data_IF_718617253012
#
_entry.id   IF_718617253012
#
_cell.length_a   1.000
_cell.length_b   1.000
_cell.length_c   1.000
_cell.angle_alpha   90.00
_cell.angle_beta   90.00
_cell.angle_gamma   90.00
#
_symmetry.space_group_name_H-M   'P 1'
#
loop_
_entity.id
_entity.type
_entity.pdbx_description
1 polymer ?
#
# COMPACT_ATOMS: atom_id res chain seq x y z
N UNK A 1 25.28 -0.90 -4.61
CA UNK A 1 24.42 -2.00 -3.61
C UNK A 1 22.94 -1.13 -3.66
N UNK A 2 21.97 -1.91 -4.30
CA UNK A 2 20.46 -1.08 -4.84
C UNK A 2 19.86 -1.00 -3.63
N UNK A 3 19.64 0.20 -3.48
CA UNK A 3 18.33 -0.09 -2.20
C UNK A 3 17.48 -0.16 -1.99
N UNK A 4 16.71 -1.27 -1.55
CA UNK A 4 15.57 -1.65 -1.63
C UNK A 4 14.83 -1.79 -0.27
N UNK A 5 13.28 -1.29 -0.23
CA UNK A 5 12.95 -1.38 0.69
C UNK A 5 11.35 -1.90 0.63
N UNK A 6 10.43 -2.59 1.63
CA UNK A 6 9.28 -3.12 1.28
C UNK A 6 8.79 -2.60 2.93
N UNK A 7 7.48 -1.32 2.35
CA UNK A 7 6.45 -0.88 2.98
C UNK A 7 5.35 -1.27 3.48
N UNK A 8 5.28 -2.67 2.69
CA UNK A 8 3.46 -3.08 3.15
C UNK A 8 3.76 -4.65 3.58
N UNK A 9 3.71 -4.52 5.10
CA UNK A 9 4.65 -6.16 5.92
C UNK A 9 3.03 -5.84 6.69
N UNK A 10 1.98 -7.28 6.95
CA UNK A 10 1.92 -7.26 8.03
C UNK A 10 1.68 -8.46 8.85
N UNK A 11 1.83 -8.17 10.31
CA UNK A 11 2.07 -8.68 11.23
C UNK A 11 0.81 -9.29 11.91
N UNK A 12 1.27 -10.56 13.12
CA UNK A 12 0.57 -11.10 14.12
C UNK A 12 -0.60 -9.52 14.68
N UNK A 13 -0.42 -8.71 14.62
CA UNK A 13 -1.39 -7.34 14.84
C UNK A 13 -1.81 -7.32 14.33
N UNK A 14 -2.39 -7.47 13.28
CA UNK A 14 -3.44 -7.74 11.97
C UNK A 14 -3.68 -9.26 11.23
N UNK A 15 -3.57 -9.59 10.34
CA UNK A 15 -3.93 -10.61 9.85
C UNK A 15 -2.73 -11.31 9.24
N UNK A 16 -1.38 -10.48 9.57
CA UNK A 16 -0.03 -11.19 9.47
C UNK A 16 -0.32 -12.71 10.06
N UNK A 17 0.98 -13.47 9.59
CA UNK A 17 0.58 -15.13 10.44
C UNK A 17 2.20 -15.10 11.08
N UNK A 18 2.72 -14.72 11.36
CA UNK A 18 3.81 -14.34 12.17
C UNK A 18 3.87 -12.56 12.91
N UNK A 19 4.63 -12.90 13.94
CA UNK A 19 5.34 -11.78 15.23
C UNK A 19 6.38 -10.91 13.97
N UNK A 20 6.53 -9.86 14.19
CA UNK A 20 7.67 -8.92 13.92
C UNK A 20 8.48 -9.58 13.29
N UNK A 21 9.44 -9.68 14.67
CA UNK A 21 10.64 -10.82 14.30
C UNK A 21 11.15 -11.69 13.41
N UNK A 22 10.15 -12.31 13.05
CA UNK A 22 10.11 -13.67 12.22
C UNK A 22 10.18 -12.95 10.61
N UNK A 23 9.96 -11.66 10.62
CA UNK A 23 10.12 -11.23 9.09
C UNK A 23 11.24 -11.01 9.50
N UNK A 24 12.28 -10.52 10.13
CA UNK A 24 13.26 -9.68 9.77
C UNK A 24 14.99 -10.53 9.24
N UNK A 25 15.36 -11.73 9.39
CA UNK A 25 15.88 -12.71 8.48
C UNK A 25 15.33 -12.89 6.94
N UNK A 26 14.17 -13.19 6.55
CA UNK A 26 14.09 -13.06 5.23
C UNK A 26 14.17 -11.80 4.76
N UNK A 27 13.60 -10.37 4.95
CA UNK A 27 14.07 -9.70 4.53
C UNK A 27 15.54 -9.03 4.77
N UNK A 28 16.27 -9.16 5.41
CA UNK A 28 17.71 -9.10 5.13
C UNK A 28 18.19 -10.25 3.97
N UNK A 29 17.87 -11.23 4.33
CA UNK A 29 17.93 -12.47 2.94
C UNK A 29 17.98 -12.14 1.70
N UNK A 30 16.76 -11.19 1.49
CA UNK A 30 16.30 -10.60 0.28
C UNK A 30 16.91 -9.11 -0.51
N UNK A 31 17.87 -8.95 0.44
CA UNK A 31 18.94 -7.74 0.69
C UNK A 31 18.04 -6.22 0.83
N UNK A 32 16.79 -6.35 1.54
CA UNK A 32 16.54 -5.03 2.10
C UNK A 32 17.01 -4.35 2.72
N UNK A 33 17.03 -2.61 2.53
CA UNK A 33 17.53 -1.91 3.20
C UNK A 33 16.96 -1.88 4.84
N UNK A 34 15.00 -1.55 4.17
CA UNK A 34 14.39 -0.95 5.59
C UNK A 34 13.47 -2.38 5.07
N UNK A 35 12.54 -2.67 5.82
CA UNK A 35 11.30 -3.03 6.23
C UNK A 35 10.58 -2.12 6.93
N UNK A 36 9.05 -2.07 6.96
CA UNK A 36 8.19 -1.12 7.40
C UNK A 36 7.24 -1.96 7.42
N UNK A 37 6.33 -2.41 9.11
CA UNK A 37 5.29 -2.94 9.14
C UNK A 37 4.43 -1.78 9.07
N UNK A 38 2.78 -2.12 8.37
CA UNK A 38 1.85 -1.43 8.49
C UNK A 38 0.53 -2.36 8.23
N UNK A 39 0.16 -2.08 9.62
CA UNK A 39 -0.85 -2.96 9.77
C UNK A 39 -2.02 -2.45 9.41
N UNK A 40 -2.88 -3.14 9.19
CA UNK A 40 -4.80 -2.60 8.97
C UNK A 40 -5.03 -2.15 9.72
N UNK A 41 -5.51 -1.08 9.55
CA UNK A 41 -6.58 -0.10 10.30
C UNK A 41 -7.46 0.35 9.74
N UNK A 42 -9.09 0.06 10.00
CA UNK A 42 -10.38 0.31 9.91
C UNK A 42 -11.21 1.13 11.03
N UNK A 43 -11.38 2.63 10.81
CA UNK A 43 -11.39 2.74 11.79
C UNK A 43 -13.38 3.20 12.33
N UNK A 44 -13.93 3.04 10.68
CA UNK A 44 -15.31 3.01 11.34
C UNK A 44 -16.39 1.62 10.61
N UNK A 45 -16.29 0.80 10.38
CA UNK A 45 -16.17 -0.06 10.84
C UNK A 45 -16.09 -1.42 11.65
N UNK A 46 -17.04 -2.85 12.14
CA UNK A 46 -16.73 -3.25 13.12
C UNK A 46 -15.03 -4.48 13.55
N UNK A 47 -14.64 -4.10 14.12
CA UNK A 47 -13.38 -5.28 14.13
C UNK A 47 -13.41 -6.12 13.29
N UNK A 48 -13.25 -6.65 12.20
CA UNK A 48 -12.91 -7.82 11.59
C UNK A 48 -11.86 -8.48 12.07
N UNK A 49 -11.34 -9.64 11.19
CA UNK A 49 -10.51 -10.27 12.12
C UNK A 49 -9.54 -10.04 11.29
N UNK A 50 -9.33 -9.20 10.24
CA UNK A 50 -7.94 -9.19 9.31
C UNK A 50 -7.50 -7.66 10.24
N UNK A 51 -8.38 -6.98 10.93
CA UNK A 51 -8.21 -5.64 11.11
C UNK A 51 -7.21 -5.34 12.59
N UNK A 52 -6.47 -4.83 12.70
CA UNK A 52 -5.65 -4.34 14.01
C UNK A 52 -6.83 -3.49 14.78
N UNK A 53 -7.13 -4.19 15.91
CA UNK A 53 -7.57 -2.81 16.84
C UNK A 53 -7.34 -2.15 17.17
N UNK A 54 -7.66 -0.83 17.37
CA UNK A 54 -7.06 0.14 17.69
C UNK A 54 -6.80 0.50 19.64
N UNK A 55 -6.94 0.03 20.02
CA UNK A 55 -6.46 -0.29 21.53
C UNK A 55 -5.01 -1.25 21.10
N UNK A 56 -4.39 -1.83 20.74
CA UNK A 56 -3.07 -2.57 20.08
C UNK A 56 -2.31 -1.75 19.47
N UNK A 57 -2.67 -0.11 19.03
CA UNK A 57 -1.36 0.25 18.58
C UNK A 57 -0.35 0.84 19.07
N UNK A 58 -0.91 1.79 20.62
CA UNK A 58 0.66 1.78 21.14
C UNK A 58 1.13 1.01 21.66
N UNK A 59 0.55 -0.72 22.42
CA UNK A 59 1.62 -1.60 21.97
C UNK A 59 2.31 -2.05 21.04
N UNK A 60 1.66 -2.10 19.65
CA UNK A 60 2.53 -2.41 18.56
C UNK A 60 3.69 -1.19 18.26
N UNK A 61 3.60 0.01 18.07
CA UNK A 61 4.50 0.78 17.80
C UNK A 61 5.70 0.32 19.00
N UNK A 62 5.36 0.40 20.41
CA UNK A 62 6.09 0.09 21.39
C UNK A 62 7.24 -1.07 21.15
N UNK A 63 6.31 -2.00 20.61
CA UNK A 63 7.02 -3.23 19.92
C UNK A 63 7.93 -3.26 19.20
N UNK A 64 7.76 -2.58 17.63
CA UNK A 64 8.42 -1.81 16.57
C UNK A 64 9.84 -1.08 17.09
N UNK A 65 9.42 -0.30 18.42
CA UNK A 65 10.36 0.51 18.63
C UNK A 65 11.51 -0.37 19.62
N UNK A 66 11.21 -1.20 20.40
CA UNK A 66 11.99 -2.10 20.19
C UNK A 66 12.88 -2.96 19.66
N UNK A 67 11.95 -3.04 18.93
CA UNK A 67 12.66 -4.42 17.63
C UNK A 67 13.74 -3.25 17.10
N UNK A 68 13.67 -2.13 16.53
CA UNK A 68 14.25 -0.85 15.95
C UNK A 68 15.62 -0.81 16.62
N UNK A 69 16.00 -1.17 18.14
CA UNK A 69 16.67 -0.24 18.46
C UNK A 69 17.08 -1.73 18.48
N UNK A 70 16.70 -3.49 18.57
CA UNK A 70 17.77 -4.51 18.74
C UNK A 70 18.34 -4.81 17.26
N UNK A 71 17.87 -4.87 16.02
CA UNK A 71 18.09 -5.02 14.92
C UNK A 71 19.04 -4.37 14.01
N UNK A 72 20.20 -4.21 13.88
CA UNK A 72 21.28 -3.40 13.66
C UNK A 72 21.87 -3.59 11.65
N UNK A 73 21.59 -4.67 11.17
CA UNK A 73 21.23 -5.26 10.00
C UNK A 73 20.49 -4.91 9.01
N UNK A 74 19.50 -4.39 9.64
CA UNK A 74 18.64 -3.67 8.60
C UNK A 74 17.57 -2.46 8.77
N UNK A 75 17.00 -1.02 8.76
CA UNK A 75 15.84 -0.28 9.20
C UNK A 75 15.09 -1.20 9.42
N UNK A 76 14.06 -0.82 10.67
CA UNK A 76 12.85 -0.77 10.67
C UNK A 76 12.02 0.19 10.65
N UNK A 77 10.84 0.20 9.72
CA UNK A 77 10.22 1.80 9.63
C UNK A 77 8.94 1.10 10.54
N UNK A 78 7.52 2.09 10.99
CA UNK A 78 6.84 2.05 11.78
C UNK A 78 5.57 2.86 10.85
N UNK A 79 4.83 2.36 10.37
CA UNK A 79 4.00 2.50 9.26
C UNK A 79 2.26 1.83 9.96
N UNK A 80 1.47 2.38 8.89
CA UNK A 80 -0.06 1.92 8.79
C UNK A 80 -0.63 1.74 8.00
N UNK A 81 -1.22 0.97 7.53
CA UNK A 81 -2.00 0.69 6.18
C UNK A 81 -3.75 0.94 7.12
N UNK A 82 -3.89 2.30 6.13
CA UNK A 82 -5.32 2.65 6.87
C UNK A 82 -6.29 2.96 5.69
N UNK A 83 -7.78 2.33 5.70
CA UNK A 83 -8.82 2.69 5.21
C UNK A 83 -9.12 3.64 5.17
N UNK A 84 -9.68 4.67 3.97
CA UNK A 84 -10.05 5.47 3.94
C UNK A 84 -11.57 5.63 3.66
N UNK A 85 -12.08 6.42 4.07
CA UNK A 85 -13.36 6.57 4.39
C UNK A 85 -14.00 8.04 3.72
N UNK A 86 -14.35 8.66 2.65
CA UNK A 86 -15.22 9.97 2.59
C UNK A 86 -15.94 10.75 3.51
N UNK A 87 -15.60 11.97 3.53
CA UNK A 87 -16.23 12.19 4.82
C UNK A 87 -16.22 12.39 6.04
N UNK A 88 -14.90 11.11 6.42
CA UNK A 88 -14.31 11.09 7.97
C UNK A 88 -12.76 11.36 7.84
N UNK A 89 -12.58 12.22 6.94
CA UNK A 89 -10.99 12.73 6.74
C UNK A 89 -10.70 13.34 8.32
N UNK A 90 -11.63 14.31 8.54
CA UNK A 90 -11.18 14.84 10.00
C UNK A 90 -11.00 14.07 11.27
N UNK A 91 -11.68 12.98 11.54
CA UNK A 91 -11.68 11.82 12.26
C UNK A 91 -10.28 11.07 11.99
N UNK A 92 -10.02 10.53 10.88
CA UNK A 92 -8.45 9.91 10.82
C UNK A 92 -7.96 10.77 11.00
N UNK A 93 -7.73 11.95 10.39
CA UNK A 93 -6.49 13.10 10.93
C UNK A 93 -6.42 13.16 12.19
N UNK A 94 -7.10 13.37 13.47
CA UNK A 94 -7.07 13.32 14.72
C UNK A 94 -6.70 12.10 15.31
N UNK A 95 -6.64 10.88 14.08
CA UNK A 95 -6.63 9.71 15.41
C UNK A 95 -4.97 9.15 14.72
N UNK A 96 -4.39 9.94 13.44
CA UNK A 96 -3.54 9.16 12.60
C UNK A 96 -2.73 10.58 13.28
N UNK A 97 -2.44 11.67 13.28
CA UNK A 97 -1.67 12.83 13.57
C UNK A 97 -0.49 12.64 15.57
N UNK A 98 -1.41 12.45 16.35
CA UNK A 98 -0.51 12.15 17.41
C UNK A 98 0.37 10.88 17.40
N UNK A 99 0.43 10.19 16.24
CA UNK A 99 1.37 8.57 16.08
C UNK A 99 2.52 9.23 15.73
N UNK A 100 4.03 8.47 16.16
CA UNK A 100 4.90 8.19 15.78
C UNK A 100 5.54 7.57 14.53
N UNK A 101 4.62 7.44 13.60
CA UNK A 101 4.66 7.20 12.28
C UNK A 101 5.87 7.02 11.44
N UNK A 102 6.46 6.25 10.94
CA UNK A 102 7.30 7.18 9.63
C UNK A 102 6.74 6.82 8.01
N UNK A 103 5.91 6.61 7.98
CA UNK A 103 4.96 6.34 7.01
C UNK A 103 3.42 6.30 7.42
N UNK A 104 2.41 6.31 6.32
CA UNK A 104 1.25 6.01 6.22
C UNK A 104 0.44 5.50 4.90
N UNK A 105 -0.14 4.28 4.53
CA UNK A 105 -0.31 3.96 3.38
C UNK A 105 -1.61 4.08 3.65
N UNK A 106 -2.23 4.58 2.71
CA UNK A 106 -3.62 4.72 2.57
C UNK A 106 -4.64 4.11 1.65
N UNK A 107 -5.57 3.40 1.80
CA UNK A 107 -6.40 1.75 1.15
C UNK A 107 -7.81 2.24 0.89
N UNK A 108 -8.04 1.86 -0.06
CA UNK A 108 -9.66 1.76 -0.68
C UNK A 108 -9.82 -0.05 -0.38
N UNK A 109 -10.28 -0.50 0.68
CA UNK A 109 -10.65 -1.67 0.57
C UNK A 109 -12.31 -1.60 0.45
N UNK A 110 -12.89 -0.83 0.93
CA UNK A 110 -14.40 -0.70 1.10
C UNK A 110 -15.24 0.34 -0.36
N UNK A 111 -15.88 -0.72 -0.78
CA UNK A 111 -17.04 0.15 -1.93
C UNK A 111 -18.26 0.30 -1.08
N UNK A 112 -19.10 1.24 -0.85
CA UNK A 112 -20.40 1.26 0.16
C UNK A 112 -20.00 0.07 1.58
N UNK A 113 -20.65 -0.79 1.77
CA UNK A 113 -20.70 -1.71 3.14
C UNK A 113 -19.90 -2.56 3.14
N UNK A 114 -19.27 -3.25 1.63
CA UNK A 114 -18.59 -4.25 1.39
C UNK A 114 -17.20 -4.15 0.93
N UNK A 115 -16.03 -4.89 0.94
CA UNK A 115 -14.78 -4.77 0.52
C UNK A 115 -14.52 -5.38 -0.83
N UNK A 116 -13.89 -4.83 -1.62
CA UNK A 116 -13.58 -5.54 -2.88
C UNK A 116 -13.60 -6.76 -3.38
N UNK A 117 -12.76 -6.71 -2.15
CA UNK A 117 -11.55 -8.29 -2.15
C UNK A 117 -12.41 -9.47 -1.30
N UNK A 118 -13.83 -9.41 -0.80
CA UNK A 118 -14.64 -10.04 0.16
C UNK A 118 -14.94 -11.16 -0.70
N UNK A 119 -14.67 -11.23 -2.58
CA UNK A 119 -14.86 -12.42 -3.17
C UNK A 119 -15.43 -11.88 -4.48
N UNK A 120 -15.29 -12.67 -5.56
CA UNK A 120 -16.04 -12.28 -6.69
C UNK A 120 -17.45 -12.31 -7.25
N UNK A 121 -18.25 -12.64 -5.99
CA UNK A 121 -19.88 -12.54 -5.60
C UNK A 121 -19.64 -10.92 -5.37
N UNK A 122 -18.77 -10.17 -4.67
CA UNK A 122 -18.95 -8.56 -5.00
C UNK A 122 -19.29 -8.16 -6.39
N UNK A 123 -19.01 -8.72 -7.47
CA UNK A 123 -19.08 -7.72 -8.94
C UNK A 123 -20.31 -8.53 -9.53
N UNK A 124 -20.81 -9.66 -8.68
CA UNK A 124 -22.34 -9.93 -9.55
C UNK A 124 -23.17 -8.90 -9.80
N UNK A 125 -23.66 -9.16 -11.16
CA UNK A 125 -24.91 -8.14 -11.39
C UNK A 125 -24.94 -6.10 -11.06
N UNK A 126 -23.15 -6.33 -11.20
CA UNK A 126 -22.86 -4.58 -11.05
C UNK A 126 -22.23 -4.52 -12.49
N UNK A 127 -22.50 -3.58 -12.95
CA UNK A 127 -21.96 -2.87 -14.26
C UNK A 127 -20.56 -2.33 -13.66
N UNK A 128 -19.74 -3.46 -14.68
CA UNK A 128 -18.05 -3.13 -14.19
C UNK A 128 -18.03 -2.00 -14.30
N UNK A 129 -18.19 -1.09 -15.41
CA UNK A 129 -17.40 0.19 -15.56
C UNK A 129 -18.03 1.28 -14.71
N UNK A 130 -18.82 1.22 -14.63
CA UNK A 130 -20.08 2.01 -12.98
C UNK A 130 -18.75 1.81 -11.76
N UNK A 131 -18.68 0.59 -11.39
CA UNK A 131 -18.05 -0.12 -9.89
C UNK A 131 -16.48 0.44 -10.33
N UNK A 132 -15.56 0.31 -11.40
CA UNK A 132 -14.11 0.89 -11.31
C UNK A 132 -14.22 2.58 -11.43
N UNK A 133 -15.31 3.55 -12.24
CA UNK A 133 -14.96 4.86 -11.83
C UNK A 133 -15.33 5.10 -9.96
N UNK A 134 -16.48 4.63 -9.75
CA UNK A 134 -16.47 4.66 -8.21
C UNK A 134 -15.63 3.98 -7.14
N UNK A 135 -14.83 3.29 -7.60
CA UNK A 135 -14.04 3.19 -7.00
C UNK A 135 -12.58 3.47 -7.20
N UNK A 136 -12.33 4.54 -8.66
CA UNK A 136 -11.27 5.27 -8.70
C UNK A 136 -11.48 6.85 -8.24
N UNK A 137 -12.88 7.16 -8.36
CA UNK A 137 -13.33 8.11 -7.33
C UNK A 137 -13.04 8.28 -6.28
N UNK A 138 -12.91 7.15 -5.17
CA UNK A 138 -12.85 7.00 -3.67
C UNK A 138 -11.12 6.89 -3.63
N UNK A 139 -10.64 6.47 -4.70
CA UNK A 139 -9.20 6.80 -4.55
C UNK A 139 -8.43 8.16 -4.53
N UNK A 140 -8.83 8.48 -5.82
CA UNK A 140 -8.99 10.33 -5.96
C UNK A 140 -9.30 10.82 -4.73
N UNK A 141 -10.43 10.84 -3.96
CA UNK A 141 -10.21 11.41 -2.68
C UNK A 141 -9.73 10.80 -1.53
N UNK A 142 -9.21 9.78 -1.48
CA UNK A 142 -8.27 9.70 -0.76
C UNK A 142 -6.48 10.23 -0.90
N UNK A 143 -6.43 10.20 -1.79
CA UNK A 143 -4.91 11.20 -2.54
C UNK A 143 -5.38 12.75 -1.79
N UNK A 144 -6.62 13.16 -2.46
CA UNK A 144 -6.98 14.63 -2.34
C UNK A 144 -7.32 15.18 -0.68
N UNK A 145 -7.49 13.71 0.03
CA UNK A 145 -7.23 14.57 1.40
C UNK A 145 -6.38 14.76 2.08
N UNK A 146 -4.87 14.20 2.09
CA UNK A 146 -3.57 15.13 2.28
C UNK A 146 -3.35 14.28 3.53
N UNK A 147 -3.97 12.70 4.09
CA UNK A 147 -3.44 12.10 5.06
C UNK A 147 -2.40 11.54 4.79
N UNK A 148 -2.05 10.53 3.85
CA UNK A 148 -1.23 9.46 3.25
C UNK A 148 -0.21 9.96 2.49
N UNK A 149 1.09 9.20 2.86
CA UNK A 149 1.88 9.51 1.83
C UNK A 149 2.50 8.30 0.90
N UNK A 150 2.02 7.44 1.42
CA UNK A 150 1.47 6.21 -0.09
C UNK A 150 0.20 5.93 -0.04
N UNK A 151 -0.36 5.49 -1.89
CA UNK A 151 -1.57 4.90 -2.07
C UNK A 151 -1.22 3.49 -2.04
N UNK A 152 -1.90 2.70 -1.16
CA UNK A 152 -1.73 1.27 -1.59
C UNK A 152 -2.38 0.80 -2.51
N UNK A 153 -2.07 -0.17 -3.43
CA UNK A 153 -2.72 -1.07 -4.28
C UNK A 153 -3.76 -0.07 -5.15
N UNK A 154 -3.48 0.50 -5.66
CA UNK A 154 -4.66 1.93 -6.16
C UNK A 154 -5.96 1.11 -6.93
N UNK A 155 -5.92 0.34 -7.44
CA UNK A 155 -6.62 -0.45 -8.24
C UNK A 155 -6.89 -1.53 -7.77
N UNK A 156 -7.02 -1.47 -6.48
CA UNK A 156 -7.23 -3.18 -6.30
C UNK A 156 -8.75 -4.07 -6.57
N UNK A 157 -9.52 -3.01 -6.99
CA UNK A 157 -10.69 -3.33 -7.81
C UNK A 157 -10.54 -4.35 -8.73
N UNK A 158 -9.19 -4.64 -9.72
CA UNK A 158 -9.37 -5.58 -10.36
C UNK A 158 -8.60 -6.91 -10.10
N UNK A 159 -9.15 -7.41 -8.50
CA UNK A 159 -8.03 -8.50 -8.02
C UNK A 159 -8.87 -9.79 -8.61
N UNK A 160 -10.18 -9.61 -8.96
CA UNK A 160 -10.43 -10.66 -9.57
C UNK A 160 -10.54 -11.30 -11.20
N UNK A 161 -9.54 -9.97 -11.88
CA UNK A 161 -9.78 -9.97 -12.94
C UNK A 161 -10.70 -9.66 -13.92
N UNK A 162 -11.70 -8.90 -13.48
CA UNK A 162 -13.10 -8.47 -14.05
C UNK A 162 -12.38 -6.95 -14.72
N UNK A 163 -12.83 -6.57 -16.02
CA UNK A 163 -12.28 -5.56 -16.95
C UNK A 163 -13.38 -4.87 -17.04
N UNK A 164 -13.56 -3.65 -17.26
CA UNK A 164 -14.60 -3.04 -18.11
C UNK A 164 -14.61 -2.84 -19.23
N UNK A 165 -15.41 -2.27 -20.20
CA UNK A 165 -14.96 -2.13 -21.77
C UNK A 165 -14.85 -0.62 -21.49
N UNK A 166 -14.96 0.07 -20.92
CA UNK A 166 -14.84 1.72 -20.60
C UNK A 166 -12.68 1.66 -20.86
N UNK A 167 -12.38 2.19 -21.59
CA UNK A 167 -10.83 2.82 -21.56
C UNK A 167 -10.38 3.45 -19.95
N UNK A 168 -9.22 2.60 -19.67
CA UNK A 168 -9.04 3.16 -18.08
C UNK A 168 -8.06 4.46 -18.57
N UNK A 169 -7.32 4.57 -19.31
CA UNK A 169 -6.27 5.63 -19.31
C UNK A 169 -6.62 6.69 -18.99
N UNK A 170 -7.66 7.50 -19.13
CA UNK A 170 -8.44 8.43 -18.18
C UNK A 170 -8.63 8.38 -17.06
N UNK A 171 -8.82 7.63 -16.22
CA UNK A 171 -8.74 7.34 -14.67
C UNK A 171 -7.52 7.19 -14.19
N UNK A 172 -6.64 6.75 -14.88
CA UNK A 172 -5.16 6.36 -14.31
C UNK A 172 -4.73 7.98 -14.70
N UNK A 173 -4.57 8.41 -15.91
CA UNK A 173 -4.14 9.72 -15.73
C UNK A 173 -4.17 10.58 -15.20
N UNK A 174 -6.04 10.71 -14.21
CA UNK A 174 -6.21 11.84 -13.50
C UNK A 174 -5.85 11.07 -11.83
N UNK A 175 -5.59 10.14 -11.79
CA UNK A 175 -4.96 9.71 -10.16
C UNK A 175 -3.81 10.42 -10.50
N UNK A 176 -2.93 9.70 -11.32
CA UNK A 176 -1.59 10.37 -11.59
C UNK A 176 -1.01 11.34 -11.45
N UNK A 177 -2.49 12.72 -11.89
CA UNK A 177 -1.79 13.67 -11.71
C UNK A 177 -2.70 14.52 -10.27
N UNK A 178 -3.07 13.70 -9.95
CA UNK A 178 -3.66 14.31 -8.56
C UNK A 178 -2.91 13.91 -7.59
N UNK A 179 -1.84 12.77 -7.31
CA UNK A 179 -1.30 12.35 -6.41
C UNK A 179 -0.02 13.28 -7.19
N UNK A 180 0.45 13.62 -7.96
CA UNK A 180 1.48 15.15 -8.50
C UNK A 180 1.19 15.94 -7.73
N UNK A 181 -0.01 16.55 -7.61
CA UNK A 181 -0.54 17.64 -7.28
C UNK A 181 -0.16 17.61 -5.33
N UNK A 182 -0.95 16.62 -5.14
CA UNK A 182 -1.07 15.96 -3.28
C UNK A 182 0.39 15.41 -3.17
N UNK A 183 1.52 15.32 -4.09
CA UNK A 183 2.39 15.34 -3.46
C UNK A 183 2.79 13.69 -2.67
N UNK A 184 1.96 12.93 -2.77
CA UNK A 184 1.91 11.46 -2.83
C UNK A 184 2.48 10.37 -3.32
N UNK A 185 2.79 9.42 -2.88
CA UNK A 185 3.55 8.35 -3.42
C UNK A 185 2.51 7.00 -3.78
N UNK A 186 2.67 6.30 -4.86
CA UNK A 186 1.53 5.18 -4.96
C UNK A 186 3.27 3.80 -4.95
N UNK A 187 2.54 2.69 -4.29
CA UNK A 187 3.45 1.45 -4.57
C UNK A 187 2.88 0.72 -5.50
N UNK A 188 4.10 0.06 -6.12
CA UNK A 188 4.16 -1.34 -6.97
C UNK A 188 3.83 -2.36 -6.35
N UNK A 189 2.70 -2.38 -5.98
CA UNK A 189 2.09 -3.60 -5.26
C UNK A 189 2.36 -4.84 -5.49
N UNK A 190 3.10 -6.18 -5.28
CA UNK A 190 3.46 -7.74 -5.86
C UNK A 190 2.78 -8.34 -5.59
N UNK A 191 1.88 -7.95 -4.43
CA UNK A 191 0.60 -9.35 -3.96
C UNK A 191 -0.54 -9.59 -4.95
N UNK A 192 -0.31 -8.56 -5.74
CA UNK A 192 -1.80 -9.29 -6.97
C UNK A 192 -1.31 -10.14 -8.05
N UNK A 193 0.06 -10.46 -7.75
CA UNK A 193 0.11 -11.87 -8.39
C UNK A 193 0.12 -13.11 -7.98
N UNK A 194 -0.31 -12.91 -6.63
CA UNK A 194 -0.54 -14.11 -6.15
C UNK A 194 -1.80 -14.10 -5.78
N UNK A 195 -2.82 -13.23 -6.94
CA UNK A 195 -4.06 -13.33 -6.66
C UNK A 195 -5.09 -13.51 -7.70
N UNK A 196 -6.33 -13.97 -8.47
CA UNK A 196 -6.70 -14.11 -9.79
C UNK A 196 -6.27 -13.52 -10.44
N UNK A 197 -6.21 -11.92 -10.66
CA UNK A 197 -5.48 -11.33 -11.49
C UNK A 197 -4.21 -11.45 -12.01
N UNK A 198 -3.12 -12.29 -11.42
CA UNK A 198 -1.93 -12.86 -11.70
C UNK A 198 -1.25 -11.07 -12.22
N UNK A 199 -1.12 -10.54 -11.66
CA UNK A 199 -0.11 -8.98 -12.08
C UNK A 199 0.04 -8.13 -10.78
N UNK A 200 0.58 -6.74 -11.21
CA UNK A 200 0.99 -6.03 -10.08
C UNK A 200 -0.29 -4.74 -9.74
N UNK A 201 -0.30 -4.78 -8.64
CA UNK A 201 -1.41 -2.84 -8.55
C UNK A 201 0.03 -2.08 -8.87
N UNK A 202 -0.54 -0.93 -9.22
CA UNK A 202 -1.40 -0.52 -10.44
C UNK A 202 -0.95 -1.56 -11.69
N UNK A 203 -2.10 -1.82 -12.74
CA UNK A 203 -1.55 -2.73 -13.73
C UNK A 203 -0.84 -2.02 -14.87
N UNK A 204 0.27 -2.86 -15.10
CA UNK A 204 1.69 -2.48 -15.71
C UNK A 204 1.47 -1.42 -17.10
N UNK A 205 0.33 -1.81 -17.85
CA UNK A 205 0.14 -1.04 -18.93
C UNK A 205 -0.34 0.25 -19.05
N UNK A 206 -1.14 1.08 -17.59
CA UNK A 206 -0.41 2.29 -17.19
C UNK A 206 0.62 2.86 -15.68
N UNK A 207 1.60 1.99 -15.38
CA UNK A 207 2.53 2.66 -15.03
C UNK A 207 3.44 3.78 -15.69
N UNK A 208 3.67 3.62 -16.99
CA UNK A 208 3.58 4.85 -17.44
C UNK A 208 3.27 5.56 -17.41
N UNK A 209 2.39 5.98 -17.14
CA UNK A 209 1.86 7.36 -16.65
C UNK A 209 1.84 7.80 -15.47
N UNK A 210 2.17 7.12 -14.82
CA UNK A 210 2.68 7.41 -13.60
C UNK A 210 4.00 8.48 -13.78
N UNK A 211 4.77 7.85 -14.02
CA UNK A 211 6.21 8.34 -14.83
C UNK A 211 6.33 9.38 -15.86
N UNK A 212 5.48 9.74 -16.25
CA UNK A 212 5.30 10.49 -17.21
C UNK A 212 4.92 12.00 -16.12
N UNK A 213 3.95 11.87 -15.59
CA UNK A 213 3.61 12.87 -14.54
C UNK A 213 4.90 13.11 -13.51
N UNK A 214 5.86 11.88 -13.41
CA UNK A 214 6.73 11.53 -11.73
C UNK A 214 6.31 12.04 -10.33
N UNK A 215 5.10 10.78 -10.64
CA UNK A 215 4.89 10.24 -9.12
C UNK A 215 5.42 9.75 -8.45
N UNK A 216 6.28 10.04 -7.58
CA UNK A 216 6.96 8.77 -7.02
C UNK A 216 6.44 7.84 -6.32
N UNK A 217 7.48 6.60 -6.45
CA UNK A 217 7.22 5.45 -6.40
C UNK A 217 7.79 4.42 -5.43
N UNK A 218 6.80 3.54 -4.58
CA UNK A 218 7.75 2.52 -3.63
C UNK A 218 6.86 1.37 -4.57
N UNK A 219 8.18 0.09 -4.01
CA UNK A 219 7.39 -1.24 -4.47
C UNK A 219 7.63 -2.15 -2.91
N UNK A 220 6.56 -2.76 -2.99
CA UNK A 220 6.15 -3.49 -1.92
C UNK A 220 5.51 -4.58 -1.89
N UNK A 221 5.80 -5.39 -1.03
CA UNK A 221 4.73 -7.14 -1.22
C UNK A 221 3.80 -7.17 -0.72
N UNK A 222 3.26 -6.51 0.32
CA UNK A 222 1.97 -6.72 0.81
C UNK A 222 2.20 -8.37 1.61
N UNK A 223 3.26 -7.92 2.49
CA UNK A 223 3.48 -9.82 3.23
C UNK A 223 2.55 -9.89 4.04
N UNK A 224 2.04 -11.13 4.37
CA UNK A 224 1.06 -11.73 5.34
C UNK A 224 1.64 -12.92 5.86
N UNK A 225 2.93 -12.98 5.77
CA UNK A 225 3.90 -14.23 6.29
C UNK A 225 5.50 -13.95 5.57
N UNK A 226 6.73 -14.17 6.77
CA UNK A 226 7.89 -14.01 5.91
C UNK A 226 8.36 -14.59 5.22
N UNK A 227 8.07 -15.85 4.63
CA UNK A 227 8.40 -16.01 3.03
C UNK A 227 7.66 -15.38 1.90
N UNK A 228 6.59 -14.39 1.98
CA UNK A 228 6.53 -13.21 1.15
C UNK A 228 7.11 -12.00 1.40
N UNK A 229 7.87 -11.73 1.94
CA UNK A 229 8.91 -10.56 2.04
C UNK A 229 9.61 -10.42 0.85
N UNK A 230 9.29 -9.21 -0.25
CA UNK A 230 9.92 -8.59 -0.94
C UNK A 230 9.87 -9.92 -2.41
N UNK A 231 8.67 -10.60 -2.11
CA UNK A 231 8.21 -11.33 -3.94
C UNK A 231 7.77 -10.57 -4.63
N UNK A 232 8.34 -11.75 -5.79
CA UNK A 232 8.59 -10.65 -6.99
C UNK A 232 9.49 -9.58 -7.23
N UNK A 233 9.97 -8.46 -6.35
CA UNK A 233 10.67 -7.45 -6.11
C UNK A 233 11.50 -7.43 -7.69
N UNK A 234 12.50 -8.28 -7.72
CA UNK A 234 13.12 -8.65 -9.44
C UNK A 234 12.34 -8.04 -10.47
N UNK A 235 11.19 -8.81 -10.44
CA UNK A 235 10.51 -8.46 -11.68
C UNK A 235 9.45 -6.74 -11.58
N UNK A 236 9.21 -6.48 -10.84
CA UNK A 236 9.27 -5.14 -10.53
C UNK A 236 10.12 -3.99 -10.72
N UNK A 237 11.41 -4.45 -10.14
CA UNK A 237 12.26 -3.20 -10.64
C UNK A 237 12.83 -3.62 -11.68
N UNK A 238 12.63 -4.60 -12.37
CA UNK A 238 12.67 -4.50 -13.84
C UNK A 238 11.69 -3.81 -14.62
N UNK A 239 10.43 -4.21 -14.70
CA UNK A 239 9.61 -3.22 -14.92
C UNK A 239 10.27 -1.67 -14.63
N UNK A 240 9.90 -1.45 -13.81
CA UNK A 240 10.09 -0.05 -13.30
C UNK A 240 11.33 0.60 -14.11
N UNK A 241 12.62 0.05 -14.08
CA UNK A 241 13.71 0.26 -14.94
C UNK A 241 12.91 0.24 -16.43
N UNK A 242 12.79 -0.21 -16.88
CA UNK A 242 12.24 -0.43 -18.11
C UNK A 242 11.22 0.63 -18.56
N UNK A 243 10.38 1.04 -17.88
CA UNK A 243 9.13 2.03 -17.86
C UNK A 243 10.38 3.51 -17.79
N UNK A 244 11.50 3.56 -17.14
CA UNK A 244 11.95 4.60 -16.87
C UNK A 244 12.68 5.04 -15.68
N UNK A 245 12.00 4.38 -14.70
CA UNK A 245 11.90 4.91 -13.14
C UNK A 245 13.31 4.50 -12.47
N UNK A 246 14.46 5.72 -12.15
CA UNK A 246 15.70 5.49 -11.73
C UNK A 246 15.61 5.90 -10.24
N UNK A 247 14.39 6.04 -9.34
CA UNK A 247 14.62 6.70 -7.31
C UNK A 247 13.18 6.18 -7.56
N UNK A 248 13.24 5.68 -5.73
CA UNK A 248 12.20 5.24 -5.23
C UNK A 248 12.19 6.12 -4.43
N UNK A 249 10.88 6.23 -3.58
CA UNK A 249 10.65 6.94 -2.46
C UNK A 249 10.88 6.40 -1.19
N UNK A 250 11.42 6.70 0.15
CA UNK A 250 11.83 6.22 0.99
C UNK A 250 11.03 7.16 2.45
N UNK A 251 10.78 6.48 3.38
CA UNK A 251 10.37 7.51 4.36
C UNK A 251 10.66 7.50 5.53
N UNK A 252 10.61 8.61 6.35
CA UNK A 252 11.40 8.72 7.74
C UNK A 252 10.27 9.56 8.21
N UNK A 253 9.70 9.48 9.79
CA UNK A 253 8.78 10.51 10.19
C UNK A 253 8.00 11.80 9.19
N UNK A 254 7.84 10.61 8.76
CA UNK A 254 6.79 11.05 7.27
C UNK A 254 7.04 11.84 6.13
N UNK A 255 8.57 12.11 6.37
CA UNK A 255 9.37 12.58 5.63
C UNK A 255 10.03 11.81 4.07
N UNK A 256 9.10 12.11 2.88
CA UNK A 256 9.71 11.27 1.77
C UNK A 256 11.34 12.07 1.66
N UNK A 257 12.08 11.03 0.87
CA UNK A 257 12.93 10.98 -0.04
C UNK A 257 12.98 10.15 -0.66
N UNK A 258 13.78 10.97 -2.14
CA UNK A 258 13.95 9.76 -3.02
C UNK A 258 15.50 9.31 -3.21
N UNK A 259 15.87 7.83 -3.55
CA UNK A 259 16.79 6.99 -3.17
C UNK A 259 16.82 5.93 -4.54
N UNK A 260 17.94 6.06 -5.81
CA UNK A 260 18.62 5.65 -6.23
C UNK A 260 18.32 3.77 -6.63
N UNK A 261 17.56 3.06 -7.50
CA UNK A 261 17.79 2.02 -7.31
C UNK A 261 18.06 1.11 -8.74
#
# INVERSE_FOLDING_TARGET
>A
MIYKTDYHVHSSYSDGRSVPEDYITPAIAAGLSEIGFSEHLTLFKDPEVWNMNPVNISPYISHLETLRNNVKNIKIKIGLEVDFFAGKEEEIYRFLHPLPLDYIIGSVHYLGEKTVDVGPEFYEGKIIDRLFGSYFDSVLAAVASGLFDIIGHCDLIRIYGYKPSADLEPLYRSLAKTMKIHDVAFEVNTNGRNRPLADFYPDRHYLRIFREENVPVCVNSDAHMPLRVAQYFDEAYDLLRYIGFTEMAVFDKRVRKMVPF
#
